data_IF_721650088211
#
_entry.id   IF_721650088211
#
_cell.length_a   1.000
_cell.length_b   1.000
_cell.length_c   1.000
_cell.angle_alpha   90.00
_cell.angle_beta   90.00
_cell.angle_gamma   90.00
#
_symmetry.space_group_name_H-M   'P 1'
#
loop_
_entity.id
_entity.type
_entity.pdbx_description
1 polymer ?
#
# COMPACT_ATOMS: atom_id res chain seq x y z
N UNK A 1 -11.49 2.71 -11.02
CA UNK A 1 -10.94 2.11 -9.92
C UNK A 1 -10.95 1.68 -8.76
N UNK A 2 -11.09 0.81 -8.01
CA UNK A 2 -11.91 0.77 -6.12
C UNK A 2 -10.78 0.43 -5.27
N UNK A 3 -10.35 0.85 -5.05
CA UNK A 3 -9.30 0.20 -4.14
C UNK A 3 -10.21 -0.12 -2.39
N UNK A 4 -9.93 -1.34 -2.04
CA UNK A 4 -10.95 -1.61 -0.71
C UNK A 4 -9.72 -0.81 0.30
N UNK A 5 -10.99 -0.84 1.53
CA UNK A 5 -10.46 -0.41 2.99
C UNK A 5 -9.11 -1.11 3.51
N UNK A 6 -9.09 -2.57 3.07
CA UNK A 6 -8.25 -2.90 3.29
C UNK A 6 -6.93 -2.55 2.73
N UNK A 7 -6.36 -2.02 1.68
CA UNK A 7 -6.10 -1.95 0.70
C UNK A 7 -5.33 -0.09 1.35
N UNK A 8 -6.25 0.63 1.23
CA UNK A 8 -5.89 1.97 2.10
C UNK A 8 -5.79 1.99 3.46
N UNK A 9 -6.60 0.89 4.38
CA UNK A 9 -5.45 1.43 5.12
C UNK A 9 -4.51 0.65 5.42
N UNK A 10 -3.75 -0.23 4.95
CA UNK A 10 -2.48 -1.19 4.87
C UNK A 10 -1.82 0.31 4.63
N UNK A 11 -1.66 1.32 3.22
CA UNK A 11 -1.26 1.99 2.47
C UNK A 11 -0.95 3.08 3.81
N UNK A 12 -2.04 3.33 4.41
CA UNK A 12 -1.61 4.40 5.57
C UNK A 12 -1.31 3.98 6.94
N UNK A 13 -1.37 2.60 7.27
CA UNK A 13 -0.45 2.04 8.38
C UNK A 13 0.71 1.76 7.89
N UNK A 14 1.00 1.62 6.71
CA UNK A 14 2.71 2.00 5.93
C UNK A 14 3.58 3.27 6.27
N UNK A 15 2.61 4.02 5.52
CA UNK A 15 3.31 5.01 5.54
C UNK A 15 3.62 5.51 6.85
N UNK A 16 2.73 5.77 8.01
CA UNK A 16 2.52 5.84 9.49
C UNK A 16 4.11 5.31 9.82
N UNK A 17 4.17 3.73 10.03
CA UNK A 17 5.39 3.50 10.35
C UNK A 17 6.78 3.93 9.65
N UNK A 18 6.75 4.10 8.48
CA UNK A 18 7.93 4.65 7.74
C UNK A 18 8.02 6.33 8.38
N UNK A 19 7.42 6.51 8.75
CA UNK A 19 7.67 8.10 8.85
C UNK A 19 8.39 8.03 10.39
N UNK A 20 8.38 6.91 11.22
CA UNK A 20 9.19 6.55 12.05
C UNK A 20 10.24 5.93 12.25
N UNK A 21 10.45 5.20 10.57
CA UNK A 21 11.64 4.48 10.44
C UNK A 21 13.05 4.93 10.89
N UNK A 22 12.95 6.36 11.33
CA UNK A 22 14.56 6.34 11.92
C UNK A 22 14.66 6.59 12.90
N UNK A 23 13.57 6.09 14.03
CA UNK A 23 13.46 5.63 15.57
C UNK A 23 13.81 4.05 15.63
N UNK A 24 14.20 3.88 16.15
CA UNK A 24 14.53 2.43 16.83
C UNK A 24 13.30 1.55 17.68
N UNK A 25 12.41 2.42 17.52
CA UNK A 25 10.54 2.34 18.08
C UNK A 25 9.94 1.06 17.44
N UNK A 26 9.70 0.42 17.79
CA UNK A 26 8.31 -0.29 17.64
C UNK A 26 7.12 0.25 17.67
N UNK A 27 6.23 -0.16 16.84
CA UNK A 27 4.85 0.42 15.93
C UNK A 27 4.27 -0.74 16.34
N UNK A 28 3.19 -0.22 17.78
CA UNK A 28 2.12 -1.50 17.93
C UNK A 28 1.14 -1.18 17.31
N UNK A 29 -0.42 -2.04 17.11
CA UNK A 29 -1.93 -1.63 16.66
C UNK A 29 -2.27 -1.37 16.84
N UNK A 30 -2.15 -0.98 18.53
CA UNK A 30 -2.89 0.14 19.63
C UNK A 30 -2.29 1.57 18.66
N UNK A 31 -1.25 1.74 18.65
CA UNK A 31 -0.62 3.26 18.31
C UNK A 31 -1.36 3.54 16.77
N UNK A 32 -1.25 2.71 15.78
CA UNK A 32 -1.50 2.90 15.04
C UNK A 32 -3.54 3.11 14.67
N UNK A 33 -4.01 2.05 15.62
CA UNK A 33 -5.76 2.38 15.67
C UNK A 33 -5.76 3.39 16.15
N UNK A 34 -5.28 3.81 17.22
CA UNK A 34 -5.93 5.15 18.04
C UNK A 34 -5.22 6.69 17.18
N UNK A 35 -3.53 6.51 16.42
CA UNK A 35 -3.26 7.43 15.07
C UNK A 35 -4.36 7.65 14.24
N UNK A 36 -4.21 6.44 13.07
CA UNK A 36 -5.27 6.57 12.30
C UNK A 36 -7.17 6.46 12.47
N UNK A 37 -7.29 6.09 13.52
CA UNK A 37 -8.80 5.93 13.69
C UNK A 37 -9.21 4.90 13.57
N UNK A 38 -8.71 3.58 13.00
CA UNK A 38 -8.56 2.42 12.58
C UNK A 38 -8.38 1.20 13.17
N UNK A 39 -9.86 0.47 13.15
CA UNK A 39 -9.96 -0.60 13.93
C UNK A 39 -9.08 -1.52 14.18
N UNK A 40 -8.64 -1.71 15.51
CA UNK A 40 -7.40 -2.59 15.78
C UNK A 40 -7.58 -3.94 15.26
N UNK A 41 -8.98 -4.55 15.09
CA UNK A 41 -8.73 -5.87 14.44
C UNK A 41 -9.18 -5.79 13.29
N UNK A 42 -9.27 -4.88 12.55
CA UNK A 42 -9.12 -4.71 11.10
C UNK A 42 -7.65 -4.38 10.99
N UNK A 43 -6.82 -3.96 11.60
CA UNK A 43 -5.44 -3.83 11.33
C UNK A 43 -4.61 -4.89 11.35
N UNK A 44 -4.83 -5.80 12.76
CA UNK A 44 -4.51 -7.25 12.70
C UNK A 44 -4.72 -8.02 11.74
N UNK A 45 -5.35 -7.91 11.02
CA UNK A 45 -5.81 -8.40 9.76
C UNK A 45 -5.08 -8.11 8.58
N UNK A 46 -5.04 -6.58 8.87
CA UNK A 46 -3.71 -6.30 7.47
C UNK A 46 -2.47 -6.02 7.70
N UNK A 47 -1.60 -6.08 9.34
CA UNK A 47 -0.60 -6.96 9.42
C UNK A 47 -0.12 -7.60 9.13
N UNK A 48 -0.97 -8.78 9.63
CA UNK A 48 -1.10 -10.33 9.05
C UNK A 48 -0.51 -10.58 7.66
N UNK A 49 -1.49 -9.68 6.90
CA UNK A 49 -0.82 -9.54 5.42
C UNK A 49 0.16 -9.13 5.09
N UNK A 50 0.73 -8.32 5.44
CA UNK A 50 2.12 -7.44 5.36
C UNK A 50 2.77 -7.80 6.07
N UNK A 51 2.79 -8.42 6.82
CA UNK A 51 3.85 -9.37 7.68
C UNK A 51 4.24 -10.43 6.69
N UNK A 52 3.04 -11.24 6.17
CA UNK A 52 2.94 -12.62 5.36
C UNK A 52 4.07 -12.25 3.68
N UNK A 53 3.56 -11.17 3.46
CA UNK A 53 4.63 -10.76 2.25
C UNK A 53 6.06 -10.24 2.80
N UNK A 54 6.21 -10.07 3.88
CA UNK A 54 7.71 -9.80 4.25
C UNK A 54 7.97 -8.04 3.87
N UNK A 55 6.77 -7.67 4.51
CA UNK A 55 6.72 -5.94 4.23
C UNK A 55 6.79 -5.75 5.59
N UNK A 56 6.55 -6.11 6.72
CA UNK A 56 6.24 -5.42 7.97
C UNK A 56 7.60 -7.21 8.63
N UNK A 57 8.30 -6.56 10.00
CA UNK A 57 8.38 -8.00 10.74
C UNK A 57 8.00 -7.29 12.16
N UNK A 58 7.61 -8.52 12.72
CA UNK A 58 6.86 -8.20 14.28
C UNK A 58 8.12 -8.62 15.35
N UNK A 59 8.30 -8.13 16.49
CA UNK A 59 8.96 -8.43 17.47
C UNK A 59 7.82 -8.89 18.83
N UNK A 60 8.03 -9.87 19.23
CA UNK A 60 6.98 -10.02 20.50
C UNK A 60 7.82 -9.88 21.76
N UNK A 61 6.85 -9.41 22.49
CA UNK A 61 7.14 -9.29 24.23
C UNK A 61 6.51 -8.18 24.70
N UNK A 62 6.73 -7.66 25.91
CA UNK A 62 6.04 -6.05 26.43
C UNK A 62 6.36 -4.83 25.84
N UNK A 63 7.40 -5.00 25.12
CA UNK A 63 7.81 -3.66 23.99
C UNK A 63 7.97 -4.13 23.03
N UNK A 64 7.23 -5.00 22.77
CA UNK A 64 6.96 -5.76 21.04
C UNK A 64 6.73 -4.33 20.16
N UNK A 65 6.55 -4.95 19.01
CA UNK A 65 5.67 -4.22 17.97
C UNK A 65 5.84 -4.51 16.62
N UNK A 66 5.59 -3.46 15.70
CA UNK A 66 6.08 -3.70 14.31
C UNK A 66 7.01 -2.37 13.78
N UNK A 67 7.91 -2.78 12.83
CA UNK A 67 8.79 -2.16 11.89
C UNK A 67 8.59 -2.73 10.56
N UNK A 68 9.54 -2.16 9.53
CA UNK A 68 9.47 -2.05 8.21
C UNK A 68 10.54 -3.27 7.97
N UNK A 69 10.03 -4.41 7.10
CA UNK A 69 11.35 -5.29 6.83
C UNK A 69 12.21 -4.81 5.93
N UNK A 70 12.16 -3.43 4.95
CA UNK A 70 12.90 -3.35 4.42
C UNK A 70 13.04 -1.63 4.42
N UNK A 71 14.13 -0.77 3.54
CA UNK A 71 13.79 0.78 3.74
C UNK A 71 12.95 1.17 2.85
N UNK A 72 12.37 2.29 3.70
CA UNK A 72 10.77 2.52 2.97
C UNK A 72 11.14 3.08 1.36
N UNK A 73 12.59 3.39 0.51
CA UNK A 73 13.21 3.71 -0.85
C UNK A 73 12.84 2.50 -1.40
N UNK A 74 12.91 1.20 -0.78
CA UNK A 74 12.98 -0.05 -1.10
C UNK A 74 11.60 -1.06 -1.31
N UNK A 75 10.53 -0.07 -0.88
CA UNK A 75 9.45 -0.74 -1.09
C UNK A 75 8.52 0.60 -1.89
N UNK A 76 7.90 -0.55 -2.78
CA UNK A 76 6.44 0.56 -3.66
C UNK A 76 5.26 0.30 -3.01
N UNK A 77 4.52 0.74 -3.50
CA UNK A 77 2.99 1.27 -3.04
C UNK A 77 2.57 -0.07 -4.10
N UNK A 78 3.18 -0.62 -4.95
CA UNK A 78 2.81 -2.12 -5.72
C UNK A 78 2.64 -3.49 -4.26
N UNK A 79 4.07 -2.93 -4.43
CA UNK A 79 4.44 -4.36 -3.35
C UNK A 79 3.18 -4.24 -2.14
N UNK A 80 2.72 -3.42 -1.49
CA UNK A 80 1.64 -2.87 -0.23
C UNK A 80 0.79 -3.85 -0.88
N UNK A 81 -0.18 -2.44 -2.61
CA UNK A 81 -1.17 -3.25 -2.74
C UNK A 81 -1.59 -4.71 -3.12
N UNK A 82 -0.29 -4.93 -3.61
CA UNK A 82 -0.35 -6.59 -4.06
C UNK A 82 -0.04 -7.52 -3.34
N UNK A 83 0.20 -6.85 -1.96
CA UNK A 83 -0.07 -7.89 -0.77
C UNK A 83 -1.43 -7.70 -0.26
N UNK A 84 -2.43 -7.18 0.16
CA UNK A 84 -3.43 -6.78 0.30
C UNK A 84 -5.35 -6.82 -0.62
N UNK A 85 -4.59 -6.81 -2.26
CA UNK A 85 -4.98 -6.64 -3.23
C UNK A 85 -5.54 -7.26 -4.16
N UNK A 86 -5.43 -8.31 -3.59
CA UNK A 86 -5.12 -9.53 -4.83
C UNK A 86 -6.27 -9.33 -6.17
N UNK A 87 -7.47 -9.02 -5.90
CA UNK A 87 -8.40 -9.03 -6.89
C UNK A 87 -8.05 -7.56 -7.96
N UNK A 88 -7.24 -6.36 -7.56
CA UNK A 88 -6.63 -5.84 -8.08
C UNK A 88 -5.80 -5.83 -9.47
N UNK A 89 -5.18 -6.92 -9.23
CA UNK A 89 -3.84 -7.22 -10.11
C UNK A 89 -4.29 -8.70 -10.77
N UNK A 90 -5.36 -9.28 -10.70
CA UNK A 90 -5.96 -10.08 -11.48
C UNK A 90 -5.92 -9.92 -13.11
N UNK A 91 -6.07 -10.88 -13.65
CA UNK A 91 -6.48 -10.51 -15.21
C UNK A 91 -7.37 -10.22 -15.45
N UNK A 92 -8.01 -9.45 -16.37
CA UNK A 92 -9.62 -9.55 -16.64
C UNK A 92 -9.91 -10.68 -17.21
N UNK A 93 -10.99 -11.03 -17.29
CA UNK A 93 -11.17 -12.69 -17.86
C UNK A 93 -11.51 -12.12 -19.33
N UNK A 94 -11.54 -13.16 -20.12
CA UNK A 94 -12.03 -12.78 -21.69
C UNK A 94 -14.12 -13.01 -21.58
N UNK A 95 -13.96 -12.09 -22.74
CA UNK A 95 -16.01 -12.00 -22.50
C UNK A 95 -16.40 -12.69 -24.00
N UNK A 96 -15.65 -12.60 -24.87
CA UNK A 96 -16.08 -13.00 -26.14
C UNK A 96 -15.79 -13.66 -26.87
N UNK A 97 -14.16 -14.45 -26.19
CA UNK A 97 -13.26 -15.45 -27.15
C UNK A 97 -13.84 -16.49 -27.94
N UNK A 98 -15.21 -17.27 -27.80
CA UNK A 98 -15.43 -17.99 -28.43
C UNK A 98 -16.81 -18.21 -29.61
N UNK A 99 -16.79 -16.82 -29.29
CA UNK A 99 -17.57 -15.91 -30.44
C UNK A 99 -17.24 -15.33 -31.19
N UNK A 100 -16.44 -14.11 -30.90
CA UNK A 100 -15.54 -12.84 -31.59
C UNK A 100 -14.07 -13.49 -31.43
N UNK A 101 -12.99 -14.29 -31.27
CA UNK A 101 -11.54 -14.55 -30.90
C UNK A 101 -10.86 -12.99 -31.29
N UNK A 102 -11.00 -12.43 -32.53
CA UNK A 102 -10.31 -11.50 -33.17
C UNK A 102 -10.52 -10.32 -31.93
N UNK A 103 -12.21 -10.06 -32.00
CA UNK A 103 -12.47 -8.97 -31.21
C UNK A 103 -11.53 -9.04 -29.43
N UNK A 104 -11.79 -10.30 -29.13
CA UNK A 104 -11.15 -10.79 -27.70
C UNK A 104 -9.61 -10.31 -27.65
N UNK A 105 -9.10 -10.68 -28.74
CA UNK A 105 -7.12 -10.88 -28.86
C UNK A 105 -7.19 -9.48 -29.08
N UNK A 106 -7.74 -8.25 -30.02
CA UNK A 106 -7.10 -6.77 -29.57
C UNK A 106 -7.67 -6.42 -28.73
N UNK A 107 -8.94 -6.43 -28.05
CA UNK A 107 -9.13 -5.99 -26.70
C UNK A 107 -8.39 -6.63 -25.50
N UNK A 108 -7.66 -7.72 -25.30
CA UNK A 108 -6.73 -7.89 -24.36
C UNK A 108 -5.22 -7.24 -25.03
N UNK A 109 -4.30 -7.10 -26.01
CA UNK A 109 -3.35 -6.57 -26.06
C UNK A 109 -3.25 -5.18 -26.60
N UNK A 110 -4.96 -4.60 -26.58
CA UNK A 110 -4.38 -2.99 -26.98
C UNK A 110 -5.38 -2.55 -26.01
N UNK A 111 -6.16 -3.00 -24.71
CA UNK A 111 -6.84 -2.56 -23.58
C UNK A 111 -5.75 -3.10 -22.15
N UNK A 112 -6.75 -4.51 -22.32
CA UNK A 112 -6.25 -4.70 -20.82
C UNK A 112 -5.36 -4.86 -20.03
N UNK A 113 -4.23 -5.60 -21.16
CA UNK A 113 -2.78 -5.76 -21.13
C UNK A 113 -1.89 -4.43 -20.91
N UNK A 114 -2.36 -3.36 -21.47
CA UNK A 114 -2.24 -2.24 -21.32
C UNK A 114 -2.63 -1.34 -20.46
N UNK A 115 -3.63 -1.47 -19.74
CA UNK A 115 -3.80 -0.58 -18.72
C UNK A 115 -2.92 -1.53 -17.34
N UNK A 116 -3.39 -2.94 -17.53
CA UNK A 116 -2.40 -3.69 -16.18
C UNK A 116 -0.71 -3.24 -15.67
N UNK A 117 -0.20 -2.97 -16.93
CA UNK A 117 1.28 -2.74 -17.12
C UNK A 117 1.05 -1.11 -16.84
N UNK A 118 0.44 -0.13 -17.12
CA UNK A 118 0.11 1.17 -16.91
C UNK A 118 0.23 1.36 -15.25
N UNK A 119 -0.85 0.85 -14.52
CA UNK A 119 -1.40 0.89 -13.40
C UNK A 119 0.37 0.28 -12.52
N UNK A 120 0.41 -0.92 -12.76
CA UNK A 120 1.59 -1.61 -12.41
C UNK A 120 2.94 -1.12 -12.15
N UNK A 121 3.15 -0.25 -13.15
CA UNK A 121 4.32 0.32 -13.37
C UNK A 121 4.55 2.05 -12.54
N UNK A 122 3.10 2.60 -12.53
CA UNK A 122 2.80 3.96 -11.61
C UNK A 122 2.97 3.37 -10.31
N UNK A 123 2.39 2.30 -9.81
CA UNK A 123 2.33 1.96 -8.26
C UNK A 123 4.16 1.32 -7.82
N UNK A 124 4.71 0.99 -8.71
CA UNK A 124 6.18 0.25 -8.67
C UNK A 124 7.09 1.83 -8.65
N UNK A 125 6.70 3.06 -9.38
CA UNK A 125 7.64 4.19 -9.44
C UNK A 125 7.07 5.37 -8.16
N UNK A 126 6.01 4.68 -7.34
CA UNK A 126 5.82 5.23 -5.90
C UNK A 126 6.36 4.45 -4.69
N UNK A 127 7.16 5.28 -4.24
CA UNK A 127 8.12 4.38 -2.91
C UNK A 127 7.38 5.38 -2.19
N UNK A 128 7.25 4.02 -0.70
CA UNK A 128 6.79 4.45 0.36
C UNK A 128 7.69 5.67 1.24
N UNK A 129 8.85 5.57 0.69
CA UNK A 129 9.65 6.89 1.20
C UNK A 129 9.21 8.18 0.06
N UNK A 130 8.67 8.40 -1.09
CA UNK A 130 8.50 9.28 -1.69
C UNK A 130 6.98 9.29 -1.17
N UNK A 131 6.31 8.61 -0.69
CA UNK A 131 4.79 9.30 0.17
C UNK A 131 5.30 9.69 1.03
N UNK A 132 6.16 9.33 2.37
CA UNK A 132 6.41 10.04 3.32
C UNK A 132 7.03 11.71 3.17
N UNK A 133 8.09 11.54 2.15
CA UNK A 133 8.37 13.16 1.64
C UNK A 133 6.86 14.32 1.44
N UNK A 134 5.96 13.35 0.79
CA UNK A 134 4.68 14.26 0.14
C UNK A 134 4.34 14.44 1.98
N UNK A 135 3.96 13.91 2.79
CA UNK A 135 3.46 13.94 3.69
C UNK A 135 4.07 15.32 4.76
N UNK A 136 5.52 15.09 4.75
CA UNK A 136 6.14 15.96 5.47
C UNK A 136 6.14 17.79 4.75
N UNK A 137 5.90 17.69 3.67
CA UNK A 137 6.10 18.68 2.66
C UNK A 137 4.87 19.12 2.90
N UNK A 138 4.07 18.41 2.61
CA UNK A 138 2.31 19.00 3.55
C UNK A 138 2.14 19.66 4.49
N UNK A 139 2.88 18.44 5.65
CA UNK A 139 2.61 19.50 6.84
C UNK A 139 3.00 20.79 7.15
N UNK A 140 4.54 20.88 6.12
CA UNK A 140 5.37 22.21 6.35
C UNK A 140 4.41 23.60 6.00
N UNK A 141 3.73 22.79 4.86
CA UNK A 141 2.88 24.03 3.92
C UNK A 141 1.68 24.60 4.95
N UNK A 142 1.23 23.41 5.56
CA UNK A 142 -0.08 23.76 6.68
C UNK A 142 0.61 24.88 7.60
N UNK A 143 1.65 25.03 8.32
CA UNK A 143 2.04 25.40 9.27
C UNK A 143 2.36 26.67 8.69
N UNK A 144 3.45 27.08 7.50
CA UNK A 144 3.47 28.29 6.88
C UNK A 144 2.14 28.88 6.76
N UNK A 145 0.96 28.18 6.30
CA UNK A 145 -0.25 29.17 5.93
C UNK A 145 -0.70 29.74 7.57
N UNK A 146 -0.22 29.24 8.92
CA UNK A 146 -1.04 29.54 9.65
C UNK A 146 -0.29 30.92 10.41
N UNK A 147 1.22 31.35 10.09
CA UNK A 147 1.72 32.28 10.12
C UNK A 147 1.65 33.38 9.00
N UNK A 148 0.74 33.57 8.07
CA UNK A 148 0.50 34.24 7.33
C UNK A 148 -0.94 35.23 7.57
#
# INVERSE_FOLDING_TARGET
>A
MRISSKGRYGLSAMIFIAMTANTDELITVNCVSEKLGISKIYLEQVFSLLKRAKLVISIKGAQGGYQLARKPEDMSCYDILHALEQSLFEQTDSSVDERAPEIEKVLKASVWTHLDNVIIKELKDLTLKSLVDKVDSSKLNSNLMYYI
#
